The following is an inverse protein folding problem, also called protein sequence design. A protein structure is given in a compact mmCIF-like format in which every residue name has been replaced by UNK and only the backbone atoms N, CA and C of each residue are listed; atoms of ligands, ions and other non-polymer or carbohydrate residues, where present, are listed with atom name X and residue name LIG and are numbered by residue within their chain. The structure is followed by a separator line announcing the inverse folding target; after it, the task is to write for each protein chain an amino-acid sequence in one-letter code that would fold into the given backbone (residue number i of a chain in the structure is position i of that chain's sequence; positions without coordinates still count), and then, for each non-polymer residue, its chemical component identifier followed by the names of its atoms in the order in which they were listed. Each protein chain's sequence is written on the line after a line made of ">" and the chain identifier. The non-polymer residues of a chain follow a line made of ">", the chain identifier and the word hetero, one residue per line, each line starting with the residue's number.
data_IF_304415300017
#
_entry.id   IF_304415300017
#
_cell.length_a   1.000
_cell.length_b   1.000
_cell.length_c   1.000
_cell.angle_alpha   90.00
_cell.angle_beta   90.00
_cell.angle_gamma   90.00
#
_symmetry.space_group_name_H-M   'P 1'
#
loop_
_entity.id
_entity.type
_entity.pdbx_description
1 polymer ?
#
# COMPACT_ATOMS: atom_id res chain seq x y z
N UNK A 1 -86.96 -41.71 -4.68
CA UNK A 1 -86.74 -40.34 -4.33
C UNK A 1 -85.57 -40.09 -3.44
N UNK A 2 -84.86 -39.28 -4.03
CA UNK A 2 -83.13 -38.79 -3.33
C UNK A 2 -83.12 -39.62 -1.80
N UNK A 3 -81.44 -40.37 -2.28
CA UNK A 3 -80.58 -39.49 -1.05
C UNK A 3 -78.64 -40.39 -1.31
N UNK A 4 -78.42 -39.86 -2.30
CA UNK A 4 -77.22 -38.51 -1.74
C UNK A 4 -76.16 -39.05 -1.11
N UNK A 5 -75.10 -39.38 -1.73
CA UNK A 5 -73.63 -39.96 -1.55
C UNK A 5 -72.76 -38.26 -0.95
N UNK A 6 -72.12 -39.10 0.57
CA UNK A 6 -71.34 -37.89 0.75
C UNK A 6 -70.17 -38.10 0.13
N UNK A 7 -69.35 -36.62 -0.36
CA UNK A 7 -68.06 -36.44 -1.52
C UNK A 7 -67.09 -35.97 -0.01
N UNK A 8 -66.27 -36.94 0.41
CA UNK A 8 -65.01 -36.48 0.99
C UNK A 8 -64.24 -35.02 0.54
N UNK A 9 -64.04 -33.94 0.89
CA UNK A 9 -63.02 -32.80 0.33
C UNK A 9 -62.06 -32.87 1.31
N UNK A 10 -59.94 -33.14 0.59
CA UNK A 10 -59.54 -33.29 1.01
C UNK A 10 -58.88 -31.70 1.06
N UNK A 11 -58.44 -31.19 2.17
CA UNK A 11 -57.70 -29.48 2.55
C UNK A 11 -55.71 -30.03 2.02
N UNK A 12 -55.65 -29.41 1.21
CA UNK A 12 -54.38 -29.13 0.61
C UNK A 12 -53.79 -27.60 1.60
N UNK A 13 -53.28 -27.29 2.06
CA UNK A 13 -52.89 -26.37 2.84
C UNK A 13 -51.50 -25.69 1.85
N UNK A 14 -51.65 -24.86 0.95
CA UNK A 14 -50.13 -24.14 0.24
C UNK A 14 -49.52 -23.00 1.37
N UNK A 15 -48.09 -23.36 1.91
CA UNK A 15 -47.60 -22.64 2.56
C UNK A 15 -46.69 -21.58 1.46
N UNK A 16 -47.14 -20.69 1.36
CA UNK A 16 -46.04 -19.10 0.70
C UNK A 16 -44.75 -19.02 1.27
N UNK A 17 -43.38 -19.62 0.96
CA UNK A 17 -42.08 -19.18 1.64
C UNK A 17 -42.10 -17.77 1.26
N UNK A 18 -42.29 -16.22 1.45
CA UNK A 18 -41.77 -15.12 1.39
C UNK A 18 -40.48 -14.95 1.86
N UNK A 19 -39.29 -15.35 0.62
CA UNK A 19 -38.08 -15.02 0.45
C UNK A 19 -37.87 -13.32 0.68
N UNK A 20 -37.05 -13.46 2.07
CA UNK A 20 -36.77 -11.93 2.32
C UNK A 20 -35.24 -11.44 1.75
N UNK A 21 -35.55 -10.84 0.63
CA UNK A 21 -34.08 -10.66 -0.25
C UNK A 21 -33.20 -9.76 0.83
N UNK A 22 -32.68 -10.24 2.12
CA UNK A 22 -30.94 -9.74 2.45
C UNK A 22 -30.15 -8.74 1.33
N UNK A 23 -30.88 -7.49 1.57
CA UNK A 23 -30.03 -6.35 1.15
C UNK A 23 -28.78 -6.50 1.78
N UNK A 24 -27.51 -6.64 1.12
CA UNK A 24 -26.14 -6.24 1.69
C UNK A 24 -25.99 -4.95 2.05
N UNK A 25 -25.62 -4.56 3.38
CA UNK A 25 -25.88 -3.44 3.70
C UNK A 25 -24.61 -2.46 2.63
N UNK A 26 -25.11 -1.23 2.28
CA UNK A 26 -24.31 -0.11 1.57
C UNK A 26 -22.98 0.62 1.95
N UNK A 27 -22.48 0.18 3.47
CA UNK A 27 -21.07 0.37 3.88
C UNK A 27 -20.24 -0.98 3.35
N UNK A 28 -20.38 -1.77 2.65
CA UNK A 28 -19.38 -3.04 2.61
C UNK A 28 -19.18 -2.71 1.12
N UNK A 29 -19.15 -1.83 -0.02
CA UNK A 29 -18.78 -1.38 -0.91
C UNK A 29 -18.05 -0.31 -0.84
N UNK A 30 -17.85 0.74 -0.12
CA UNK A 30 -17.02 1.82 0.35
C UNK A 30 -16.13 1.54 0.88
N UNK A 31 -15.58 0.53 1.24
CA UNK A 31 -14.39 -0.19 2.02
C UNK A 31 -13.00 -0.51 1.29
N UNK A 32 -13.05 -1.03 -0.63
CA UNK A 32 -12.50 -1.32 -1.47
C UNK A 32 -12.81 -0.31 -2.50
N UNK A 33 -11.55 -0.14 -3.89
CA UNK A 33 -12.03 0.89 -4.66
C UNK A 33 -11.09 2.03 -4.15
N UNK A 34 -10.62 2.45 -5.28
CA UNK A 34 -10.39 4.06 -5.43
C UNK A 34 -11.08 5.03 -4.87
N UNK A 35 -10.48 5.80 -4.02
CA UNK A 35 -11.35 7.09 -3.47
C UNK A 35 -10.78 8.74 -3.43
N UNK A 36 -10.79 9.49 -3.80
CA UNK A 36 -10.46 10.98 -4.02
C UNK A 36 -10.64 11.59 -3.10
N UNK A 37 -9.88 11.76 -1.83
CA UNK A 37 -10.51 12.52 -0.47
C UNK A 37 -9.46 14.18 -0.36
N UNK A 38 -9.99 14.94 -0.78
CA UNK A 38 -9.16 16.05 -0.71
C UNK A 38 -8.17 16.20 -2.21
N UNK A 39 -7.00 16.08 -1.30
CA UNK A 39 -5.45 16.44 -2.26
C UNK A 39 -4.94 15.19 -2.11
N UNK A 40 -6.02 13.84 -1.72
CA UNK A 40 -5.34 12.35 -1.76
C UNK A 40 -6.14 11.35 -2.11
N UNK A 41 -5.65 10.51 -2.89
CA UNK A 41 -6.68 9.10 -3.54
C UNK A 41 -5.73 8.35 -2.56
N UNK A 42 -7.22 7.49 -2.36
CA UNK A 42 -7.12 6.37 -1.35
C UNK A 42 -7.28 4.69 -2.53
N UNK A 43 -6.39 4.07 -2.94
CA UNK A 43 -7.00 2.28 -3.37
C UNK A 43 -6.85 1.49 -1.96
N UNK A 44 -8.04 0.72 -2.13
CA UNK A 44 -7.69 -0.64 -1.08
C UNK A 44 -8.18 -1.64 -2.18
N UNK A 45 -7.53 -3.04 -2.22
CA UNK A 45 -8.30 -4.08 -2.83
C UNK A 45 -8.58 -4.96 -2.14
N UNK A 46 -9.49 -5.92 -2.39
CA UNK A 46 -10.53 -6.85 -1.60
C UNK A 46 -9.44 -7.80 -0.94
N UNK A 47 -9.79 -7.76 0.60
CA UNK A 47 -8.99 -8.60 1.31
C UNK A 47 -9.56 -10.15 1.40
N UNK A 48 -10.70 -9.86 0.60
CA UNK A 48 -11.67 -11.25 0.93
C UNK A 48 -10.85 -12.35 -0.77
N UNK A 49 -9.75 -11.70 -0.85
CA UNK A 49 -8.88 -12.39 -2.01
C UNK A 49 -9.64 -12.76 -3.62
N UNK A 50 -9.16 -13.40 -4.60
CA UNK A 50 -9.35 -13.22 -6.16
C UNK A 50 -8.90 -11.85 -6.74
N UNK A 51 -8.74 -11.98 -7.85
CA UNK A 51 -8.28 -11.05 -8.61
C UNK A 51 -8.97 -9.22 -8.65
N UNK A 52 -7.80 -8.94 -7.78
CA UNK A 52 -8.47 -7.40 -8.38
C UNK A 52 -7.47 -6.79 -8.67
N UNK A 53 -7.79 -5.75 -10.14
CA UNK A 53 -6.98 -4.80 -10.65
C UNK A 53 -7.29 -3.29 -10.46
N UNK A 54 -7.76 -2.97 -9.23
CA UNK A 54 -8.16 -1.55 -8.83
C UNK A 54 -7.48 -0.48 -8.83
N UNK A 55 -5.44 -1.20 -8.72
CA UNK A 55 -4.56 -0.56 -8.02
C UNK A 55 -4.08 -0.24 -9.80
N UNK A 56 -4.01 -1.78 -10.66
CA UNK A 56 -3.66 -1.14 -11.86
C UNK A 56 -4.37 -0.08 -12.51
N UNK A 57 -5.78 -0.05 -12.54
CA UNK A 57 -6.83 0.36 -13.59
C UNK A 57 -6.34 2.12 -12.88
N UNK A 58 -6.16 2.21 -11.39
CA UNK A 58 -6.06 3.78 -11.17
C UNK A 58 -4.70 4.33 -11.59
N UNK A 59 -3.47 3.50 -11.61
CA UNK A 59 -2.25 4.14 -12.25
C UNK A 59 -2.48 3.81 -13.87
N UNK A 60 -3.11 3.40 -14.46
CA UNK A 60 -3.15 3.60 -16.06
C UNK A 60 -4.67 4.55 -16.24
N UNK A 61 -5.15 4.80 -15.29
CA UNK A 61 -5.69 6.40 -15.34
C UNK A 61 -5.47 7.62 -15.04
N UNK A 62 -3.91 7.61 -14.44
CA UNK A 62 -2.65 8.28 -13.96
C UNK A 62 -2.35 8.74 -15.45
N UNK A 63 -1.66 7.67 -16.01
CA UNK A 63 -0.66 7.49 -16.82
C UNK A 63 -1.06 7.97 -17.80
N UNK A 64 -2.11 7.22 -18.26
CA UNK A 64 -3.37 7.21 -19.65
C UNK A 64 -3.36 8.58 -20.77
N UNK A 65 -3.56 9.70 -19.24
CA UNK A 65 -3.85 10.92 -20.12
C UNK A 65 -2.37 11.99 -20.00
N UNK A 66 -1.05 11.44 -20.00
CA UNK A 66 0.38 12.19 -19.90
C UNK A 66 0.34 12.21 -21.71
N UNK A 67 0.84 13.44 -22.01
CA UNK A 67 1.30 13.80 -23.43
C UNK A 67 2.24 14.58 -23.48
N UNK A 68 2.69 15.23 -24.63
CA UNK A 68 3.93 15.92 -25.00
C UNK A 68 3.79 17.42 -23.99
N UNK A 69 5.21 17.35 -23.84
CA UNK A 69 6.00 18.40 -22.09
C UNK A 69 5.52 17.37 -20.83
N UNK A 70 4.72 16.46 -20.53
CA UNK A 70 3.99 15.78 -19.62
C UNK A 70 5.78 14.93 -19.23
N UNK A 71 5.45 14.65 -17.71
CA UNK A 71 7.13 13.75 -17.36
C UNK A 71 6.05 12.55 -16.36
N UNK A 72 6.25 11.53 -16.96
CA UNK A 72 5.98 10.18 -16.02
C UNK A 72 7.43 9.65 -15.47
N UNK A 73 7.38 9.31 -14.06
CA UNK A 73 8.42 8.23 -13.79
C UNK A 73 8.07 7.33 -12.86
N UNK A 74 8.31 6.05 -13.07
CA UNK A 74 7.82 4.38 -12.23
C UNK A 74 8.91 4.18 -11.43
N UNK A 75 8.40 3.40 -10.74
CA UNK A 75 9.62 2.63 -10.27
C UNK A 75 8.57 1.39 -9.72
N UNK A 76 9.67 0.18 -10.16
CA UNK A 76 8.60 -1.55 -9.46
C UNK A 76 9.94 -2.27 -8.96
N UNK A 77 9.38 -3.00 -7.90
CA UNK A 77 10.17 -4.31 -7.51
C UNK A 77 10.22 -4.94 -8.66
N UNK A 78 8.87 -5.71 -9.53
CA UNK A 78 9.04 -6.42 -10.63
C UNK A 78 7.85 -5.37 -11.59
N UNK A 79 8.44 -5.72 -12.84
CA UNK A 79 6.70 -5.08 -13.61
C UNK A 79 6.89 -6.43 -14.66
N UNK A 80 5.48 -7.37 -14.69
CA UNK A 80 5.45 -8.63 -15.49
C UNK A 80 4.31 -8.28 -16.44
N UNK A 81 3.74 -9.29 -17.58
CA UNK A 81 3.09 -8.89 -18.66
C UNK A 81 1.78 -9.81 -18.49
N UNK A 82 2.08 -10.62 -17.42
CA UNK A 82 0.36 -11.23 -17.05
C UNK A 82 -0.61 -10.63 -17.30
N UNK A 83 -1.96 -10.58 -17.89
CA UNK A 83 -2.92 -9.76 -18.23
C UNK A 83 -3.55 -8.87 -16.89
N UNK A 84 -3.33 -9.36 -15.94
CA UNK A 84 -3.76 -8.27 -14.86
C UNK A 84 -3.14 -6.99 -14.58
N UNK A 85 -1.81 -6.76 -15.42
CA UNK A 85 -0.67 -6.38 -14.66
C UNK A 85 0.10 -5.56 -16.02
N UNK A 86 0.10 -6.49 -17.07
CA UNK A 86 0.44 -5.89 -18.52
C UNK A 86 0.15 -4.52 -18.43
N UNK A 87 -1.31 -3.95 -18.31
CA UNK A 87 -2.08 -2.83 -18.92
C UNK A 87 -1.20 -1.73 -17.96
N UNK A 88 -0.06 -1.52 -17.23
CA UNK A 88 0.41 -0.86 -16.87
C UNK A 88 2.09 -0.36 -17.53
N UNK A 89 2.28 -1.38 -18.30
CA UNK A 89 3.63 -1.64 -19.48
C UNK A 89 2.86 -0.74 -20.86
N UNK A 90 1.78 -1.46 -21.00
CA UNK A 90 0.89 -0.77 -21.89
C UNK A 90 1.28 0.77 -21.84
N UNK A 91 0.22 1.12 -20.93
CA UNK A 91 -0.16 2.83 -20.73
C UNK A 91 1.04 3.64 -20.33
N UNK A 92 2.43 2.87 -20.45
CA UNK A 92 3.82 3.87 -20.47
C UNK A 92 4.50 3.45 -21.57
N UNK A 93 4.35 2.70 -22.20
CA UNK A 93 4.29 2.69 -23.83
C UNK A 93 3.81 3.91 -24.91
N UNK A 94 2.21 3.43 -24.25
CA UNK A 94 1.37 4.86 -25.00
C UNK A 94 1.91 6.14 -24.34
N UNK A 95 2.15 6.40 -23.69
CA UNK A 95 2.33 7.82 -22.92
C UNK A 95 3.43 8.57 -23.72
N UNK A 96 4.81 7.70 -24.08
CA UNK A 96 5.99 7.30 -24.82
C UNK A 96 5.48 7.62 -26.00
N UNK A 97 4.64 7.00 -27.03
CA UNK A 97 4.20 7.44 -27.95
C UNK A 97 3.42 8.92 -28.07
N UNK A 98 2.81 9.43 -27.25
CA UNK A 98 2.28 10.90 -27.18
C UNK A 98 3.18 11.82 -26.87
N UNK A 99 4.33 11.34 -27.04
CA UNK A 99 5.45 12.71 -26.54
C UNK A 99 5.75 12.82 -24.96
N UNK A 100 4.88 11.57 -24.36
CA UNK A 100 5.70 12.16 -22.79
C UNK A 100 7.09 11.87 -22.55
N UNK A 101 7.75 12.62 -21.24
CA UNK A 101 9.43 12.06 -21.16
C UNK A 101 8.57 10.61 -19.92
N UNK A 102 8.83 9.78 -20.56
CA UNK A 102 8.58 8.20 -19.55
C UNK A 102 10.06 7.84 -19.33
N UNK A 103 10.08 7.56 -17.68
CA UNK A 103 11.28 6.96 -17.07
C UNK A 103 10.94 6.22 -16.52
N UNK A 104 11.49 4.95 -16.51
CA UNK A 104 11.24 3.05 -15.52
C UNK A 104 12.35 3.15 -14.81
N UNK A 105 12.78 2.51 -13.24
CA UNK A 105 13.59 2.17 -13.10
C UNK A 105 12.42 0.52 -12.16
N UNK A 106 13.03 -0.34 -12.16
CA UNK A 106 13.05 -1.64 -12.16
C UNK A 106 14.31 -3.22 -11.43
N UNK A 107 13.94 -3.64 -10.05
CA UNK A 107 14.16 -4.64 -9.78
C UNK A 107 14.41 -5.38 -10.41
N UNK A 108 15.49 -6.43 -10.39
CA UNK A 108 16.04 -7.79 -10.76
C UNK A 108 15.66 -8.60 -9.43
N UNK A 109 15.00 -9.55 -9.55
CA UNK A 109 14.71 -10.09 -7.91
C UNK A 109 15.75 -11.43 -7.66
N UNK A 110 16.24 -11.33 -6.58
CA UNK A 110 16.97 -12.25 -6.87
C UNK A 110 16.36 -14.27 -6.91
N UNK A 111 15.46 -14.13 -6.83
CA UNK A 111 14.95 -16.09 -6.95
C UNK A 111 14.14 -15.71 -8.70
N UNK A 112 14.00 -14.83 -8.83
CA UNK A 112 12.97 -14.88 -10.12
C UNK A 112 13.87 -13.11 -11.50
N UNK A 113 14.86 -13.29 -11.41
CA UNK A 113 15.97 -11.92 -12.35
C UNK A 113 15.50 -11.43 -13.49
N UNK A 114 14.60 -12.75 -14.20
CA UNK A 114 14.05 -12.04 -15.55
C UNK A 114 12.82 -12.46 -15.73
N UNK A 115 12.16 -11.90 -14.43
CA UNK A 115 10.85 -11.81 -14.60
C UNK A 115 9.96 -10.63 -14.91
N UNK A 116 10.55 -9.60 -15.23
CA UNK A 116 10.90 -8.09 -15.72
C UNK A 116 11.30 -8.16 -17.16
N UNK A 117 11.94 -9.05 -17.31
CA UNK A 117 12.42 -9.14 -18.87
C UNK A 117 12.07 -8.37 -20.09
N UNK A 118 10.56 -9.15 -20.19
CA UNK A 118 10.02 -9.37 -21.02
C UNK A 118 8.92 -7.73 -21.53
N UNK A 119 8.42 -7.01 -20.31
CA UNK A 119 7.96 -6.14 -19.72
C UNK A 119 9.37 -4.81 -19.95
N UNK A 120 10.33 -4.52 -20.03
CA UNK A 120 11.68 -3.88 -19.53
C UNK A 120 11.90 -3.83 -21.90
N UNK A 121 12.36 -5.37 -22.07
CA UNK A 121 12.64 -5.00 -23.38
C UNK A 121 11.73 -4.30 -24.35
N UNK A 122 10.41 -4.75 -23.52
CA UNK A 122 8.81 -3.86 -24.46
C UNK A 122 8.56 -2.48 -24.36
N UNK A 123 9.11 -1.98 -22.95
CA UNK A 123 9.88 -0.31 -22.82
C UNK A 123 10.77 0.18 -23.50
N UNK A 124 11.42 -0.35 -23.27
CA UNK A 124 13.05 -0.04 -24.04
C UNK A 124 12.75 0.27 -25.89
N UNK A 125 11.89 -0.96 -26.29
CA UNK A 125 11.79 -0.81 -27.97
C UNK A 125 10.55 0.16 -28.28
N UNK A 126 10.25 0.90 -27.39
CA UNK A 126 8.95 2.34 -27.63
C UNK A 126 9.74 3.05 -27.01
N UNK A 127 11.39 3.11 -26.49
CA UNK A 127 11.97 4.12 -26.71
C UNK A 127 11.96 5.18 -25.62
N UNK A 128 11.66 4.04 -23.89
CA UNK A 128 11.08 4.44 -22.40
C UNK A 128 12.55 4.78 -22.07
N UNK A 129 13.17 5.31 -21.09
CA UNK A 129 14.59 5.27 -20.63
C UNK A 129 13.98 4.10 -19.23
N UNK A 130 15.02 3.57 -19.12
CA UNK A 130 14.71 2.21 -18.18
C UNK A 130 16.03 1.80 -17.82
N UNK A 131 15.96 1.33 -16.13
CA UNK A 131 17.24 0.95 -15.28
C UNK A 131 16.47 0.08 -14.67
N UNK A 132 17.87 -1.19 -15.11
CA UNK A 132 17.47 -2.56 -14.29
C UNK A 132 18.54 -2.32 -12.93
N UNK A 133 18.00 -2.55 -11.86
CA UNK A 133 18.65 -2.55 -10.74
C UNK A 133 19.23 -4.43 -10.22
N UNK A 134 20.40 -4.73 -10.36
CA UNK A 134 20.58 -6.17 -9.42
C UNK A 134 21.34 -5.99 -8.42
N UNK A 135 19.91 -6.36 -7.52
CA UNK A 135 19.76 -6.21 -6.23
C UNK A 135 19.41 -4.29 -5.66
N UNK A 136 19.65 -4.12 -4.92
CA UNK A 136 19.33 -2.55 -4.74
C UNK A 136 20.16 -1.60 -5.62
N UNK A 137 19.24 -0.48 -6.40
CA UNK A 137 19.97 0.65 -6.59
C UNK A 137 20.75 1.60 -6.01
N UNK A 138 20.69 1.77 -5.14
CA UNK A 138 21.37 2.65 -4.05
C UNK A 138 22.39 1.92 -3.27
N UNK A 139 23.61 2.77 -2.65
CA UNK A 139 24.72 1.92 -2.02
C UNK A 139 23.72 2.08 -0.62
N UNK A 140 23.92 0.99 0.40
CA UNK A 140 24.10 1.32 1.31
C UNK A 140 24.89 2.27 2.71
N UNK A 141 25.15 2.71 3.23
CA UNK A 141 25.87 3.26 4.81
C UNK A 141 27.13 2.56 4.73
N UNK A 142 27.04 1.39 4.75
CA UNK A 142 28.11 0.93 4.66
C UNK A 142 28.96 0.36 3.18
N UNK A 143 28.33 0.94 2.40
CA UNK A 143 28.92 0.56 0.73
C UNK A 143 28.57 -0.63 0.37
N UNK A 144 28.14 -1.60 0.80
CA UNK A 144 27.37 -2.64 0.51
C UNK A 144 26.05 -3.03 0.23
N UNK A 145 25.85 -2.44 -1.28
CA UNK A 145 24.41 -2.70 -1.43
C UNK A 145 23.72 -4.59 -1.29
N UNK A 146 23.11 -4.94 -0.63
CA UNK A 146 22.89 -6.46 -0.13
C UNK A 146 20.85 -6.85 -0.16
N UNK A 147 20.71 -5.61 -0.17
CA UNK A 147 19.01 -5.80 -0.22
C UNK A 147 18.40 -5.66 -2.03
N UNK A 148 17.20 -5.60 -2.04
CA UNK A 148 15.92 -5.58 -3.53
C UNK A 148 16.62 -3.75 -3.58
N UNK A 149 16.03 -3.92 -5.14
CA UNK A 149 14.79 -2.43 -5.19
C UNK A 149 13.86 -3.00 -4.72
N UNK A 150 12.84 -2.46 -3.68
CA UNK A 150 11.63 -2.51 -3.67
C UNK A 150 10.61 -1.66 -3.73
N UNK A 151 10.87 -0.48 -4.12
CA UNK A 151 9.81 0.29 -4.64
C UNK A 151 8.87 0.16 -5.66
N UNK A 152 7.40 0.56 -5.32
CA UNK A 152 6.32 0.95 -6.08
C UNK A 152 5.68 2.55 -5.85
N UNK A 153 6.26 3.15 -7.01
CA UNK A 153 5.55 4.71 -7.05
C UNK A 153 5.76 5.11 -8.72
N UNK A 154 4.94 6.17 -8.50
CA UNK A 154 4.57 6.67 -9.87
C UNK A 154 4.53 8.64 -9.53
N UNK A 155 5.28 9.01 -10.65
CA UNK A 155 5.26 10.64 -10.18
C UNK A 155 4.69 11.10 -11.63
N UNK A 156 3.67 11.79 -11.79
CA UNK A 156 3.11 12.19 -12.61
C UNK A 156 3.22 13.90 -12.58
N UNK A 157 3.64 14.24 -13.28
CA UNK A 157 3.82 16.06 -13.39
C UNK A 157 2.82 16.28 -15.14
N UNK A 158 1.24 17.00 -15.13
CA UNK A 158 0.95 17.30 -16.20
C UNK A 158 0.87 18.32 -16.54
N UNK A 159 1.40 19.13 -17.30
CA UNK A 159 1.06 20.89 -17.45
C UNK A 159 1.60 21.20 -16.04
N UNK A 160 2.05 21.02 -15.00
CA UNK A 160 2.34 21.56 -13.90
C UNK A 160 1.97 21.06 -12.92
N UNK A 161 1.06 19.89 -13.09
CA UNK A 161 -0.33 19.15 -11.74
C UNK A 161 0.48 18.42 -11.50
N UNK A 162 1.48 18.14 -10.19
CA UNK A 162 2.22 16.75 -9.75
C UNK A 162 1.40 16.23 -9.12
N UNK A 163 1.33 14.73 -9.21
CA UNK A 163 1.12 13.48 -8.57
C UNK A 163 1.65 12.74 -8.15
N UNK A 164 2.02 12.60 -7.06
CA UNK A 164 2.59 10.91 -6.35
C UNK A 164 1.82 9.95 -6.15
N UNK A 165 2.20 8.90 -6.58
CA UNK A 165 1.50 7.95 -6.02
C UNK A 165 2.23 6.55 -5.78
N UNK A 166 2.20 6.11 -4.13
CA UNK A 166 2.65 5.24 -3.54
C UNK A 166 1.73 3.99 -3.41
N UNK A 167 2.65 2.60 -3.78
CA UNK A 167 1.84 1.39 -3.04
C UNK A 167 2.32 0.68 -3.11
N UNK A 168 1.77 -0.62 -2.30
CA UNK A 168 2.32 -1.89 -1.81
C UNK A 168 2.17 -2.76 -2.53
N UNK A 169 1.58 -2.88 -4.27
CA UNK A 169 1.00 -3.59 -4.50
C UNK A 169 2.60 -4.01 -5.32
N UNK A 170 2.80 -4.89 -6.11
CA UNK A 170 4.40 -5.41 -6.74
C UNK A 170 3.15 -5.65 -8.00
N UNK A 171 4.04 -4.98 -9.50
CA UNK A 171 3.24 -5.52 -10.65
C UNK A 171 3.42 -6.70 -11.18
N UNK A 172 2.95 -7.83 -10.32
CA UNK A 172 3.59 -9.20 -10.73
C UNK A 172 1.65 -9.84 -10.49
N UNK A 173 1.24 -10.61 -11.48
CA UNK A 173 0.31 -11.23 -11.75
C UNK A 173 -0.80 -11.47 -10.69
N UNK A 174 0.50 -12.54 -9.55
CA UNK A 174 -0.01 -12.90 -8.51
C UNK A 174 -0.41 -12.43 -7.82
N UNK A 175 -0.27 -10.98 -7.31
CA UNK A 175 -0.42 -10.53 -6.44
C UNK A 175 -1.86 -9.44 -6.69
N UNK A 176 -2.12 -9.36 -7.94
CA UNK A 176 -3.48 -9.19 -8.24
C UNK A 176 -4.49 -9.82 -7.07
N UNK A 177 -4.27 -11.31 -7.12
CA UNK A 177 -4.76 -12.35 -5.60
C UNK A 177 -4.81 -11.61 -4.60
N UNK A 178 -3.82 -10.64 -4.01
CA UNK A 178 -3.73 -10.37 -3.05
C UNK A 178 -4.18 -8.78 -2.66
N UNK A 179 -4.48 -8.70 -0.86
CA UNK A 179 -4.68 -7.20 -0.79
C UNK A 179 -3.72 -6.29 -0.31
N UNK A 180 -4.06 -5.42 -1.14
CA UNK A 180 -2.81 -3.75 -1.26
C UNK A 180 -3.89 -2.90 -1.04
N UNK A 181 -3.00 -2.04 -1.16
CA UNK A 181 -3.26 -0.37 -0.91
C UNK A 181 -2.64 0.63 -1.68
N UNK A 182 -2.49 1.50 -2.04
CA UNK A 182 -2.65 3.20 -3.00
C UNK A 182 -2.65 3.99 -2.14
N UNK A 183 -1.74 5.20 -2.24
CA UNK A 183 -1.97 6.24 -1.90
C UNK A 183 -1.53 7.59 -2.62
N UNK A 184 -1.78 8.13 -3.34
CA UNK A 184 -2.34 9.54 -4.26
C UNK A 184 -1.55 10.94 -3.45
N UNK A 185 -0.75 11.53 -3.41
CA UNK A 185 -0.87 12.95 -2.98
C UNK A 185 -0.90 14.02 -4.15
N UNK A 186 -1.51 15.02 -4.46
CA UNK A 186 -1.84 15.49 -5.49
C UNK A 186 -1.75 17.21 -5.42
N UNK A 187 -1.22 17.96 -6.21
CA UNK A 187 -0.56 19.37 -6.26
C UNK A 187 0.21 19.39 -5.29
N UNK A 188 1.12 18.83 -4.73
CA UNK A 188 2.48 19.10 -3.96
C UNK A 188 3.87 18.64 -5.04
N UNK A 189 3.96 19.79 -4.75
CA UNK A 189 5.37 20.30 -5.81
C UNK A 189 6.32 19.82 -5.04
N UNK A 190 6.66 20.14 -3.79
CA UNK A 190 8.20 19.54 -3.28
C UNK A 190 7.61 19.07 -2.84
N UNK A 191 6.93 17.57 -2.01
CA UNK A 191 6.84 16.03 -2.13
C UNK A 191 7.17 15.32 -3.70
N UNK A 192 6.56 15.88 -5.03
CA UNK A 192 6.86 15.44 -6.10
C UNK A 192 8.38 15.39 -6.43
N UNK A 193 9.33 16.85 -6.26
CA UNK A 193 10.52 17.01 -6.55
C UNK A 193 11.58 16.12 -5.88
N UNK A 194 10.89 15.63 -3.94
CA UNK A 194 11.55 15.30 -3.43
C UNK A 194 11.79 13.66 -4.11
N UNK A 195 10.42 13.06 -4.89
CA UNK A 195 10.34 11.96 -5.35
C UNK A 195 11.23 11.77 -6.73
N UNK A 196 10.81 12.72 -7.14
CA UNK A 196 11.89 12.88 -8.65
C UNK A 196 13.34 12.70 -8.04
N UNK A 197 13.86 13.80 -7.16
CA UNK A 197 15.01 14.20 -6.60
C UNK A 197 15.73 12.16 -6.21
N UNK A 198 14.79 11.27 -5.70
CA UNK A 198 15.03 10.22 -5.20
C UNK A 198 14.85 8.74 -6.57
N UNK A 199 14.31 9.22 -7.11
CA UNK A 199 14.18 8.54 -8.81
C UNK A 199 15.66 8.68 -8.96
N UNK A 200 15.70 9.40 -9.65
CA UNK A 200 16.79 10.16 -10.27
C UNK A 200 18.29 9.44 -9.73
N UNK A 201 17.74 9.70 -8.42
CA UNK A 201 19.20 8.42 -7.70
C UNK A 201 19.30 7.45 -7.74
N UNK A 202 18.19 6.44 -7.93
CA UNK A 202 17.71 4.95 -8.31
C UNK A 202 18.43 4.97 -9.82
N UNK A 203 17.74 5.98 -10.65
CA UNK A 203 18.08 5.69 -11.87
C UNK A 203 19.68 5.57 -12.11
N UNK A 204 20.56 6.59 -11.77
CA UNK A 204 21.70 6.62 -11.18
C UNK A 204 22.82 5.26 -10.83
N UNK A 205 22.11 5.08 -9.79
CA UNK A 205 22.85 3.96 -9.03
C UNK A 205 23.60 4.76 -7.83
N UNK A 206 23.16 5.55 -7.69
CA UNK A 206 24.24 6.56 -6.18
C UNK A 206 23.17 7.60 -6.06
N UNK A 207 23.96 8.12 -4.99
CA UNK A 207 23.49 9.23 -3.85
C UNK A 207 23.76 10.36 -4.55
N UNK A 208 24.48 10.83 -5.48
CA UNK A 208 24.86 12.32 -6.23
C UNK A 208 24.77 13.42 -5.48
N UNK A 209 25.23 13.13 -4.10
CA UNK A 209 25.45 14.20 -2.57
C UNK A 209 24.02 13.43 -1.47
N UNK A 210 23.25 13.19 -1.96
CA UNK A 210 22.43 13.14 -0.52
C UNK A 210 22.84 12.34 0.51
N UNK A 211 22.98 13.00 1.53
CA UNK A 211 23.07 12.29 3.02
C UNK A 211 22.14 11.81 3.57
N UNK A 212 22.18 11.45 5.02
CA UNK A 212 21.15 11.08 5.41
C UNK A 212 19.65 12.40 5.56
N UNK A 213 20.22 13.36 5.75
CA UNK A 213 19.31 14.87 5.85
C UNK A 213 18.29 14.50 4.48
N UNK A 214 18.97 14.72 3.79
CA UNK A 214 17.96 14.85 2.29
C UNK A 214 16.88 13.54 2.01
N UNK A 215 16.88 12.25 3.25
CA UNK A 215 16.61 11.20 2.68
C UNK A 215 15.01 11.48 3.14
N UNK A 216 14.71 12.85 3.29
CA UNK A 216 12.99 12.70 3.88
C UNK A 216 12.75 13.91 2.91
N UNK A 217 11.41 14.05 3.29
CA UNK A 217 10.49 15.40 3.13
C UNK A 217 9.51 15.86 3.70
N UNK A 218 9.43 16.75 4.48
CA UNK A 218 7.91 17.37 5.24
C UNK A 218 7.51 18.63 4.37
N UNK A 219 6.30 18.34 3.95
CA UNK A 219 5.48 19.20 3.01
C UNK A 219 3.98 19.74 4.17
N UNK A 220 3.49 21.00 3.50
CA UNK A 220 2.38 20.79 4.63
C UNK A 220 1.17 19.58 4.30
N UNK A 221 1.01 18.72 3.05
CA UNK A 221 0.00 17.46 3.01
C UNK A 221 0.66 16.17 3.39
N UNK A 222 2.19 15.93 3.45
CA UNK A 222 2.97 14.81 3.51
C UNK A 222 4.11 14.85 3.97
N UNK A 223 4.55 13.43 4.88
CA UNK A 223 6.12 13.29 5.29
C UNK A 223 6.61 11.94 4.10
N UNK A 224 7.71 11.72 3.49
CA UNK A 224 8.32 10.95 3.00
C UNK A 224 9.77 10.96 3.52
N UNK A 225 9.65 9.13 3.46
CA UNK A 225 11.39 8.67 3.96
C UNK A 225 11.80 8.08 2.94
N UNK A 226 13.24 7.93 2.19
CA UNK A 226 13.75 7.12 1.55
C UNK A 226 14.67 6.48 2.14
N UNK A 227 14.92 5.17 1.57
CA UNK A 227 15.41 3.83 2.25
C UNK A 227 16.61 3.50 1.48
N UNK A 228 18.20 3.09 1.55
CA UNK A 228 18.18 2.82 3.28
C UNK A 228 18.94 4.08 3.57
N UNK A 229 18.54 3.35 5.27
CA UNK A 229 19.14 5.18 5.56
C UNK A 229 19.28 4.27 7.21
N UNK A 230 19.94 5.72 7.96
CA UNK A 230 20.04 5.47 9.45
C UNK A 230 19.03 5.66 10.43
N UNK A 231 18.60 5.56 11.67
CA UNK A 231 17.36 6.11 12.37
C UNK A 231 15.92 5.55 11.36
N UNK A 232 14.69 5.42 12.63
CA UNK A 232 13.69 4.22 12.04
C UNK A 232 12.42 5.18 11.87
N UNK A 233 11.78 6.24 11.09
CA UNK A 233 10.64 7.03 11.08
C UNK A 233 9.42 6.41 11.70
N UNK A 234 9.30 5.49 11.71
CA UNK A 234 8.22 4.78 12.45
C UNK A 234 8.08 4.47 13.94
N UNK A 235 9.19 4.20 14.54
CA UNK A 235 10.05 4.19 15.84
C UNK A 235 9.67 5.83 16.63
N UNK A 236 10.51 6.62 15.96
CA UNK A 236 10.42 8.39 15.66
C UNK A 236 9.17 8.31 15.92
N UNK A 237 8.16 8.37 14.82
CA UNK A 237 6.85 9.00 14.94
C UNK A 237 5.72 8.36 15.86
N UNK A 238 5.84 6.73 16.66
CA UNK A 238 5.18 6.57 17.03
C UNK A 238 5.50 6.95 18.87
N UNK A 239 6.86 7.34 19.01
CA UNK A 239 7.50 7.96 20.04
C UNK A 239 6.56 9.50 19.89
N UNK A 240 6.37 10.04 19.66
CA UNK A 240 6.01 11.32 19.47
C UNK A 240 3.95 11.32 20.14
N UNK A 241 4.17 9.99 20.21
CA UNK A 241 2.30 9.66 20.86
C UNK A 241 2.15 9.84 22.42
N UNK A 242 2.05 10.71 22.81
CA UNK A 242 1.79 11.07 24.32
C UNK A 242 0.48 10.90 25.20
N UNK A 243 -0.50 10.36 24.54
CA UNK A 243 -1.62 10.00 24.95
C UNK A 243 -2.71 9.20 24.00
N UNK A 244 -3.77 8.80 24.27
CA UNK A 244 -4.80 8.69 23.88
C UNK A 244 -6.21 8.52 24.59
N UNK A 245 -7.36 9.34 23.84
CA UNK A 245 -8.40 9.42 24.40
C UNK A 245 -9.60 8.25 24.20
N UNK A 246 -10.35 8.08 24.06
CA UNK A 246 -11.70 6.93 24.66
C UNK A 246 -11.65 6.94 22.66
N UNK A 247 -11.49 5.77 21.92
CA UNK A 247 -11.83 5.28 20.63
C UNK A 247 -10.22 5.82 19.88
N UNK A 248 -9.27 6.17 20.44
CA UNK A 248 -7.93 6.28 19.73
C UNK A 248 -7.55 5.30 19.47
N UNK A 249 -6.92 5.04 17.93
CA UNK A 249 -6.19 3.86 17.84
C UNK A 249 -4.89 3.68 17.13
N UNK A 250 -4.08 2.86 17.62
CA UNK A 250 -3.24 2.35 16.36
C UNK A 250 -3.49 1.09 15.24
N UNK A 251 -3.45 1.33 14.58
CA UNK A 251 -3.75 -0.09 13.53
C UNK A 251 -2.96 -0.31 12.57
N UNK A 252 -2.04 -1.65 12.43
CA UNK A 252 -1.06 -2.10 11.63
C UNK A 252 -1.52 -2.58 11.19
N UNK A 253 -1.51 -2.26 9.90
CA UNK A 253 -1.74 -3.44 8.44
C UNK A 253 -0.26 -3.98 7.71
N UNK A 254 0.02 -5.01 7.76
CA UNK A 254 1.28 -4.91 7.66
C UNK A 254 1.55 -6.57 7.03
N UNK A 255 2.24 -6.63 5.96
CA UNK A 255 2.53 -8.18 4.99
C UNK A 255 3.55 -8.37 6.02
N UNK A 256 4.94 -7.81 6.32
CA UNK A 256 5.80 -8.43 7.60
C UNK A 256 6.21 -7.08 8.51
N UNK A 257 6.07 -7.85 9.61
CA UNK A 257 6.25 -7.60 11.24
C UNK A 257 7.43 -8.36 11.62
N UNK A 258 8.66 -8.37 11.49
CA UNK A 258 9.86 -9.39 12.41
C UNK A 258 10.39 -8.87 12.92
N UNK A 259 10.35 -10.09 13.94
CA UNK A 259 10.80 -9.63 15.67
C UNK A 259 12.67 -8.85 15.43
N UNK A 260 12.83 -8.88 14.35
CA UNK A 260 14.02 -7.85 13.85
C UNK A 260 14.13 -6.36 14.40
N UNK A 261 12.92 -6.21 14.35
CA UNK A 261 12.69 -4.52 14.91
C UNK A 261 11.39 -4.47 15.86
N UNK A 262 12.27 -5.01 17.56
CA UNK A 262 11.67 -4.88 18.55
C UNK A 262 11.17 -3.64 18.79
N UNK A 263 11.90 -2.32 18.60
CA UNK A 263 11.87 -0.87 19.42
C UNK A 263 10.52 -0.19 18.26
N UNK A 264 9.76 -1.00 17.43
CA UNK A 264 8.48 -0.76 16.53
C UNK A 264 7.21 -1.53 17.55
N UNK A 265 7.64 -2.64 18.16
CA UNK A 265 6.96 -3.31 19.04
C UNK A 265 6.96 -2.99 20.37
N UNK A 266 7.99 -2.79 20.95
CA UNK A 266 7.63 -1.21 22.16
C UNK A 266 7.14 -0.06 21.75
N UNK A 267 7.39 0.60 20.72
CA UNK A 267 6.80 1.69 20.90
C UNK A 267 5.05 1.27 20.92
N UNK A 268 4.45 0.15 20.32
CA UNK A 268 3.07 0.20 20.31
C UNK A 268 2.84 -0.73 21.68
N UNK A 269 3.30 -1.22 22.37
CA UNK A 269 3.58 -2.10 23.51
C UNK A 269 3.29 -0.39 24.29
N UNK A 270 3.95 0.26 24.90
CA UNK A 270 3.98 1.86 25.08
C UNK A 270 2.63 2.81 24.74
N UNK A 271 2.25 2.46 23.52
CA UNK A 271 1.06 3.34 23.03
C UNK A 271 -0.36 2.80 23.41
N UNK A 272 -0.48 1.32 23.69
CA UNK A 272 -1.60 0.35 24.17
C UNK A 272 -1.95 1.06 25.76
N UNK A 273 -0.20 0.95 26.04
CA UNK A 273 -0.07 1.84 27.78
C UNK A 273 -1.18 3.19 28.19
N UNK A 274 -0.84 3.48 27.27
CA UNK A 274 -1.33 4.61 26.88
C UNK A 274 -3.25 5.10 26.72
N UNK A 275 -3.42 3.72 26.72
CA UNK A 275 -4.77 3.58 26.50
C UNK A 275 -5.70 3.34 24.98
N UNK A 276 -4.76 3.64 24.02
CA UNK A 276 -4.65 3.24 22.68
C UNK A 276 -5.27 1.95 22.40
N UNK A 277 -6.32 1.70 21.83
CA UNK A 277 -6.15 0.56 20.79
C UNK A 277 -5.17 0.02 20.17
N UNK A 278 -4.76 -0.69 20.45
CA UNK A 278 -3.61 -1.22 19.37
C UNK A 278 -3.57 -2.71 18.40
N UNK A 279 -3.97 -2.69 17.44
CA UNK A 279 -4.43 -3.83 16.50
C UNK A 279 -3.05 -4.63 15.76
N UNK A 280 -2.89 -5.42 15.35
CA UNK A 280 -2.21 -5.72 14.36
C UNK A 280 -2.63 -6.76 13.24
N UNK A 281 -2.51 -6.66 12.08
CA UNK A 281 -2.71 -7.93 11.34
C UNK A 281 -1.49 -7.92 10.12
N UNK A 282 -1.15 -9.22 10.23
CA UNK A 282 0.21 -9.74 9.19
C UNK A 282 -0.70 -10.61 8.04
N UNK A 283 0.81 -11.02 7.13
CA UNK A 283 0.31 -11.86 6.33
C UNK A 283 0.63 -12.99 7.36
N UNK A 284 0.10 -14.17 6.66
CA UNK A 284 0.11 -15.86 7.41
C UNK A 284 1.00 -16.41 6.86
N UNK A 285 2.35 -16.12 7.26
CA UNK A 285 3.88 -16.19 6.45
C UNK A 285 4.86 -16.42 8.30
N UNK A 286 5.53 -17.89 8.03
CA UNK A 286 6.34 -18.38 9.08
C UNK A 286 7.37 -17.14 9.48
N UNK A 287 7.66 -16.52 8.70
CA UNK A 287 8.91 -15.17 9.42
C UNK A 287 8.17 -14.27 10.28
N UNK A 288 6.85 -13.72 10.16
CA UNK A 288 6.45 -12.98 11.21
C UNK A 288 6.31 -13.69 12.08
N UNK A 289 6.05 -15.25 12.47
CA UNK A 289 5.94 -15.65 13.77
C UNK A 289 5.39 -14.58 14.90
N UNK A 290 3.90 -14.73 14.83
CA UNK A 290 3.45 -13.60 15.62
C UNK A 290 3.39 -13.77 16.97
N UNK A 291 4.04 -14.56 17.70
CA UNK A 291 4.05 -15.20 18.85
C UNK A 291 4.51 -13.76 19.64
N UNK A 292 5.50 -13.59 18.90
CA UNK A 292 6.88 -12.18 19.66
C UNK A 292 6.10 -10.69 19.85
N UNK A 293 4.89 -11.08 18.56
CA UNK A 293 3.88 -9.69 19.28
C UNK A 293 2.95 -9.35 20.13
N UNK A 294 2.18 -10.68 20.30
CA UNK A 294 1.11 -11.39 20.71
C UNK A 294 1.49 -11.52 22.24
N UNK A 295 3.08 -11.69 22.68
CA UNK A 295 3.63 -11.66 24.43
C UNK A 295 3.43 -9.88 24.87
N UNK A 296 3.42 -9.30 23.58
CA UNK A 296 3.74 -7.67 24.12
C UNK A 296 2.16 -7.24 24.26
N UNK A 297 1.42 -7.28 23.11
CA UNK A 297 0.11 -6.70 22.64
C UNK A 297 -1.10 -7.79 23.47
N UNK A 298 -0.97 -8.68 23.61
CA UNK A 298 -2.15 -9.87 23.64
C UNK A 298 -2.49 -10.98 22.51
N UNK A 299 -2.62 -11.75 22.39
CA UNK A 299 -3.10 -12.44 21.37
C UNK A 299 -4.11 -12.05 20.67
N UNK A 300 -5.56 -11.96 21.80
CA UNK A 300 -6.36 -11.17 20.93
C UNK A 300 -6.31 -10.01 19.96
N UNK A 301 -4.96 -8.97 19.83
CA UNK A 301 -4.86 -8.02 19.28
C UNK A 301 -4.14 -8.03 17.80
N UNK A 302 -3.83 -9.62 17.98
CA UNK A 302 -2.52 -9.43 16.72
C UNK A 302 -3.58 -10.68 15.95
N UNK A 303 -3.63 -10.70 14.51
CA UNK A 303 -4.26 -11.64 13.34
C UNK A 303 -3.48 -11.55 12.31
N UNK A 304 -3.13 -13.06 11.54
CA UNK A 304 -2.75 -13.24 10.71
C UNK A 304 -3.77 -13.21 9.72
N UNK A 305 -3.40 -13.10 8.41
CA UNK A 305 -4.44 -13.14 7.04
C UNK A 305 -4.00 -13.74 5.80
N UNK A 306 -4.54 -14.77 4.77
CA UNK A 306 -3.72 -14.87 4.00
C UNK A 306 -3.13 -14.21 2.61
N UNK A 307 -4.47 -13.73 2.54
CA UNK A 307 -4.15 -12.80 1.37
C UNK A 307 -3.71 -11.41 1.52
N UNK A 308 -3.08 -11.09 2.37
CA UNK A 308 -2.70 -9.50 2.78
C UNK A 308 -1.38 -9.12 2.41
N UNK A 309 -1.31 -8.31 2.30
CA UNK A 309 0.13 -7.81 1.60
C UNK A 309 0.47 -6.15 1.30
N UNK A 310 -0.37 -5.65 2.57
CA UNK A 310 -0.42 -4.18 2.61
C UNK A 310 0.82 -3.38 3.32
N UNK A 311 0.99 -2.20 3.59
CA UNK A 311 2.07 -1.97 4.65
C UNK A 311 1.27 -0.28 4.90
N UNK A 312 0.39 -0.43 6.07
CA UNK A 312 0.39 0.48 6.74
C UNK A 312 -0.34 0.52 8.07
N UNK A 313 0.59 1.88 8.67
CA UNK A 313 -0.18 2.55 10.28
C UNK A 313 -0.57 3.32 10.41
N UNK A 314 -2.49 3.27 10.83
CA UNK A 314 -3.43 4.43 11.18
C UNK A 314 -3.02 4.64 12.40
N UNK A 315 -3.00 6.01 12.84
CA UNK A 315 -2.59 6.66 14.01
C UNK A 315 -3.94 8.08 14.18
N UNK A 316 -4.89 7.17 15.66
CA UNK A 316 -5.77 8.53 16.28
C UNK A 316 -5.08 8.50 17.55
N UNK A 317 -4.68 9.32 17.74
CA UNK A 317 -3.88 9.57 19.39
C UNK A 317 -3.24 11.10 19.67
N UNK A 318 -3.45 11.78 20.91
CA UNK A 318 -2.61 12.47 20.79
C UNK A 318 -0.74 12.97 20.60
N UNK A 319 -0.46 14.04 20.16
CA UNK A 319 0.57 14.42 20.06
C UNK A 319 1.28 15.51 20.77
N UNK A 320 1.62 15.55 21.86
CA UNK A 320 1.48 16.60 22.97
C UNK A 320 0.26 17.42 23.19
N UNK A 321 -0.27 18.80 22.96
CA UNK A 321 -1.43 19.38 22.85
C UNK A 321 -2.94 18.67 21.65
N UNK A 322 -2.21 18.13 20.45
CA UNK A 322 -2.81 18.38 19.64
C UNK A 322 -3.66 16.73 19.43
N UNK A 323 -4.95 16.44 19.05
CA UNK A 323 -5.58 15.36 18.56
C UNK A 323 -4.45 15.30 17.33
N UNK A 324 -4.18 13.88 16.18
CA UNK A 324 -3.72 14.01 15.25
C UNK A 324 -3.89 12.90 14.44
N UNK A 325 -5.04 12.81 13.52
CA UNK A 325 -5.38 11.13 12.64
C UNK A 325 -3.93 11.29 11.65
N UNK A 326 -3.34 9.89 11.47
CA UNK A 326 -1.96 10.06 10.52
C UNK A 326 -2.48 8.67 9.73
N UNK A 327 -1.60 8.57 8.55
CA UNK A 327 -1.47 7.03 8.47
C UNK A 327 0.25 7.07 7.33
N UNK A 328 0.54 6.04 7.75
CA UNK A 328 1.33 5.95 6.96
C UNK A 328 1.51 4.85 6.18
N UNK A 329 2.74 5.06 5.52
CA UNK A 329 2.09 3.75 4.07
C UNK A 329 3.22 3.63 3.19
N UNK A 330 3.41 2.61 2.27
CA UNK A 330 4.66 2.45 1.72
C UNK A 330 5.03 1.57 1.26
N UNK A 331 6.28 1.13 0.39
CA UNK A 331 6.40 -0.19 0.48
C UNK A 331 7.36 -0.99 1.07
N UNK A 332 7.79 -0.40 2.38
CA UNK A 332 8.64 -0.38 3.27
C UNK A 332 7.83 -1.36 4.28
N UNK A 333 8.73 -2.51 4.52
CA UNK A 333 8.44 -3.73 5.26
C UNK A 333 8.25 -3.31 6.70
N UNK A 334 7.85 -4.07 7.99
CA UNK A 334 8.71 -3.53 9.32
C UNK A 334 9.56 -4.49 9.33
N UNK A 335 11.14 -4.74 8.94
CA UNK A 335 12.08 -5.48 9.06
C UNK A 335 13.23 -4.81 8.74
N UNK A 336 14.06 -5.38 9.39
CA UNK A 336 15.51 -4.87 9.50
C UNK A 336 16.07 -4.77 8.04
N UNK A 337 16.01 -5.56 7.01
CA UNK A 337 16.33 -5.49 5.89
C UNK A 337 15.58 -4.47 4.70
N UNK A 338 14.21 -3.81 5.06
CA UNK A 338 13.76 -2.53 4.64
C UNK A 338 14.14 -1.40 5.16
N UNK A 339 14.81 -1.35 6.47
CA UNK A 339 15.17 -0.25 6.93
C UNK A 339 16.30 0.21 6.51
N UNK A 340 17.71 -0.61 6.37
CA UNK A 340 19.44 -0.88 6.83
C UNK A 340 19.51 -1.50 5.09
N UNK A 341 19.06 -2.08 4.23
CA UNK A 341 19.82 -2.56 2.87
C UNK A 341 18.65 -2.14 1.66
N UNK A 342 17.57 -2.53 1.80
CA UNK A 342 16.27 -2.38 0.29
C UNK A 342 15.99 -0.61 0.47
N UNK A 343 15.98 -0.78 -1.00
CA UNK A 343 15.42 0.43 -1.64
C UNK A 343 13.92 0.39 -1.35
N UNK A 344 13.66 1.69 -0.23
CA UNK A 344 12.09 1.54 0.11
C UNK A 344 11.29 2.80 0.14
N UNK A 345 10.38 3.37 0.67
CA UNK A 345 9.79 4.34 0.70
C UNK A 345 8.68 4.21 2.07
N UNK A 346 8.58 5.31 2.64
CA UNK A 346 7.48 5.10 3.58
C UNK A 346 6.81 6.50 3.36
N UNK A 347 5.47 6.72 3.12
CA UNK A 347 4.87 8.33 3.19
C UNK A 347 3.59 8.02 4.06
N UNK A 348 3.87 9.85 4.91
CA UNK A 348 2.83 9.67 5.91
C UNK A 348 1.99 11.16 5.39
N UNK A 349 0.35 10.70 6.04
CA UNK A 349 -0.32 11.59 5.56
C UNK A 349 -0.97 11.97 6.58
N UNK A 350 -1.72 13.29 7.17
CA UNK A 350 -2.25 13.95 8.39
C UNK A 350 -3.19 14.42 8.21
N UNK A 351 -4.31 13.38 7.60
CA UNK A 351 -5.70 13.66 7.20
C UNK A 351 -6.89 12.69 7.96
N UNK A 352 -8.10 13.17 8.49
CA UNK A 352 -9.12 12.40 9.07
C UNK A 352 -9.51 11.35 8.26
N UNK A 353 -10.03 12.15 7.23
CA UNK A 353 -10.64 11.05 6.38
C UNK A 353 -10.08 10.21 5.12
N UNK A 354 -8.69 10.41 5.34
CA UNK A 354 -8.07 9.62 4.86
C UNK A 354 -7.70 8.21 5.77
N UNK A 355 -7.14 8.90 7.43
CA UNK A 355 -7.18 7.84 8.06
C UNK A 355 -8.59 6.78 8.41
N UNK A 356 -9.52 7.76 8.52
CA UNK A 356 -10.82 6.66 8.64
C UNK A 356 -10.98 5.58 7.11
N UNK A 357 -10.67 6.15 6.44
CA UNK A 357 -10.77 5.27 4.95
C UNK A 357 -9.85 3.98 5.05
N UNK A 358 -8.54 4.38 5.70
CA UNK A 358 -7.59 3.10 6.18
C UNK A 358 -8.30 2.03 7.19
N UNK A 359 -8.75 2.86 8.24
CA UNK A 359 -9.17 2.08 9.12
C UNK A 359 -10.19 1.16 8.94
N UNK A 360 -10.97 1.37 8.04
CA UNK A 360 -12.42 0.88 7.52
C UNK A 360 -11.80 -0.33 6.49
N UNK A 361 -10.40 -0.47 6.06
CA UNK A 361 -9.97 -0.98 5.35
C UNK A 361 -9.31 -2.15 6.19
N UNK A 362 -8.54 -1.30 7.20
CA UNK A 362 -8.33 -2.12 8.27
C UNK A 362 -9.28 -3.09 9.55
N UNK A 363 -10.66 -2.89 9.54
CA UNK A 363 -11.67 -3.68 9.64
C UNK A 363 -12.10 -5.03 8.95
N UNK A 364 -12.24 -4.43 7.81
CA UNK A 364 -12.20 -5.86 6.47
C UNK A 364 -11.34 -6.75 6.85
N UNK A 365 -9.53 -6.43 6.71
CA UNK A 365 -8.71 -7.16 6.80
C UNK A 365 -8.57 -7.97 8.53
N UNK A 366 -8.81 -7.32 9.33
CA UNK A 366 -9.06 -7.68 10.90
C UNK A 366 -10.22 -8.81 10.93
N UNK A 367 -11.35 -8.49 10.08
CA UNK A 367 -12.52 -9.30 10.14
C UNK A 367 -12.55 -11.09 9.43
N UNK A 368 -11.48 -10.86 8.18
CA UNK A 368 -11.12 -11.89 7.57
C UNK A 368 -9.52 -12.92 8.03
N UNK A 369 -9.20 -12.04 8.98
CA UNK A 369 -7.88 -12.62 9.55
C UNK A 369 -8.47 -13.53 10.43
N UNK A 370 -7.88 -14.62 10.93
CA UNK A 370 -7.76 -15.60 11.89
C UNK A 370 -6.90 -15.42 13.20
#
# INVERSE_FOLDING_TARGET
>A
MHRSALAMAAAGAVLATLTVSASVPAADTAAIGCVRSGDYTVCRTDPGGGEDTTIVAEVVRHVGTAQEGDTVRAAFFQLTLEEQVAPVTEVLVEAQGRGADVGVVVGRGESEPDASAAAVAKLEDAGVTVRECEGACLPTPSGEGRGPHHNRFFLIDRGGEPTVLVTSFNFKGAHAEQAHNLLGVHSDRELFDFYRGFWDRLHRGEWDGWGPEDRHAATDRARAWVFPRTGDPIVQGLEQITGCEQGDRVLVGHANFQSNRPAVRDQLDRVQGLGCQVRVVLTDKDENAPAWIERALGDANVRIHGAHRNKFIVVEAQFGDRRQALVWTGTHNLTANSLQQTDDNILQVADQEVAELYAQFFQRLWQGAR
#
